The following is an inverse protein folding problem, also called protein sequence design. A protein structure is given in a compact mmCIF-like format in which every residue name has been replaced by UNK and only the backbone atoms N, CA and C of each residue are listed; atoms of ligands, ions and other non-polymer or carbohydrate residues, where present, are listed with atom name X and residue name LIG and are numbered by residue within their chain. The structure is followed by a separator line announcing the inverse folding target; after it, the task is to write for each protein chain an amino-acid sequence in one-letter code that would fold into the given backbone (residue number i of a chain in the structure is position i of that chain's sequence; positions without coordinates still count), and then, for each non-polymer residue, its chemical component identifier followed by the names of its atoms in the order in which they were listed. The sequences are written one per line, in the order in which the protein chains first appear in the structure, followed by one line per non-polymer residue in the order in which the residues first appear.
data_IF_557864935002
#
_entry.id   IF_557864935002
#
_cell.length_a   1.000
_cell.length_b   1.000
_cell.length_c   1.000
_cell.angle_alpha   90.00
_cell.angle_beta   90.00
_cell.angle_gamma   90.00
#
_symmetry.space_group_name_H-M   'P 1'
#
loop_
_entity.id
_entity.type
_entity.pdbx_description
1 polymer ?
#
# COMPACT_ATOMS: atom_id res chain seq x y z
N UNK A 1 33.83 7.82 -75.48
CA UNK A 1 34.52 6.26 -75.24
C UNK A 1 34.19 5.78 -73.55
N UNK A 2 33.56 5.16 -72.98
CA UNK A 2 33.55 4.06 -72.39
C UNK A 2 33.82 4.75 -70.63
N UNK A 3 32.87 4.18 -69.87
CA UNK A 3 32.83 2.70 -69.02
C UNK A 3 31.49 2.70 -68.34
N UNK A 4 30.22 2.17 -68.24
CA UNK A 4 29.34 1.65 -67.25
C UNK A 4 30.32 1.55 -65.78
N UNK A 5 29.60 1.53 -64.62
CA UNK A 5 29.60 0.63 -63.43
C UNK A 5 28.17 0.89 -62.39
N UNK A 6 27.88 -0.18 -62.72
CA UNK A 6 26.46 -0.37 -62.55
C UNK A 6 26.54 -0.64 -60.27
N UNK A 7 26.03 -0.12 -59.78
CA UNK A 7 26.11 -0.67 -58.17
C UNK A 7 25.05 -0.92 -57.79
N UNK A 8 25.09 -2.13 -57.30
CA UNK A 8 23.69 -3.11 -57.33
C UNK A 8 23.95 -2.19 -55.42
N UNK A 9 22.77 -2.23 -54.89
CA UNK A 9 22.54 -2.12 -53.45
C UNK A 9 21.68 -2.75 -52.85
N UNK A 10 22.00 -4.04 -52.13
CA UNK A 10 21.40 -5.07 -51.70
C UNK A 10 20.63 -4.63 -50.25
N UNK A 11 19.44 -4.20 -50.47
CA UNK A 11 19.12 -4.00 -49.04
C UNK A 11 18.56 -5.26 -48.42
N UNK A 12 19.30 -5.70 -47.50
CA UNK A 12 19.43 -6.66 -46.21
C UNK A 12 18.14 -6.15 -45.40
N UNK A 13 16.92 -6.86 -45.51
CA UNK A 13 16.15 -6.68 -44.12
C UNK A 13 16.14 -8.17 -42.96
N UNK A 14 16.94 -7.32 -41.76
CA UNK A 14 17.09 -8.51 -40.99
C UNK A 14 15.87 -7.91 -39.56
N UNK A 15 14.92 -9.10 -40.06
CA UNK A 15 13.92 -9.65 -39.19
C UNK A 15 14.35 -10.03 -37.90
N UNK A 16 14.34 -9.34 -36.81
CA UNK A 16 14.71 -9.57 -35.59
C UNK A 16 13.17 -10.35 -35.09
N UNK A 17 13.02 -11.13 -34.92
CA UNK A 17 11.97 -12.16 -34.07
C UNK A 17 12.73 -12.06 -32.43
N UNK A 18 12.04 -10.91 -31.66
CA UNK A 18 12.06 -11.10 -30.48
C UNK A 18 11.28 -11.81 -30.13
N UNK A 19 11.92 -12.72 -29.00
CA UNK A 19 11.05 -14.19 -28.55
C UNK A 19 11.09 -14.01 -27.26
N UNK A 20 9.83 -13.23 -26.70
CA UNK A 20 9.58 -13.61 -25.66
C UNK A 20 10.09 -14.65 -24.35
N UNK A 21 11.17 -14.51 -23.78
CA UNK A 21 11.35 -15.30 -22.60
C UNK A 21 10.84 -14.88 -21.48
N UNK A 22 10.41 -15.27 -20.84
CA UNK A 22 10.01 -14.90 -19.47
C UNK A 22 11.10 -15.31 -18.59
N UNK A 23 11.68 -14.67 -18.17
CA UNK A 23 12.41 -14.93 -16.87
C UNK A 23 12.36 -13.67 -15.82
N UNK A 24 11.45 -13.48 -14.67
CA UNK A 24 11.27 -12.86 -13.64
C UNK A 24 12.14 -13.18 -12.81
N UNK A 25 13.75 -12.46 -13.02
CA UNK A 25 14.89 -12.09 -11.78
C UNK A 25 14.97 -10.29 -11.95
N UNK A 26 14.11 -9.80 -11.58
CA UNK A 26 13.87 -8.64 -11.06
C UNK A 26 14.61 -8.41 -9.41
N UNK A 27 15.60 -8.42 -8.74
CA UNK A 27 15.70 -7.62 -7.71
C UNK A 27 16.25 -6.24 -8.12
N UNK A 28 15.60 -5.26 -8.68
CA UNK A 28 15.87 -3.87 -9.13
C UNK A 28 14.94 -3.28 -8.14
N UNK A 29 15.58 -2.60 -6.94
CA UNK A 29 14.68 -1.50 -6.17
C UNK A 29 13.98 -0.81 -7.07
N UNK A 30 12.68 -0.69 -6.97
CA UNK A 30 11.96 -0.11 -7.82
C UNK A 30 11.45 1.54 -7.46
N UNK A 31 12.24 2.29 -7.28
CA UNK A 31 11.92 3.40 -6.92
C UNK A 31 10.97 4.45 -7.49
N UNK A 32 9.32 3.00 -8.49
CA UNK A 32 8.47 3.59 -8.91
C UNK A 32 7.07 3.45 -7.41
N UNK A 33 6.54 4.68 -7.55
CA UNK A 33 5.45 4.98 -6.96
C UNK A 33 4.43 3.90 -7.31
N UNK A 34 3.93 3.21 -6.08
CA UNK A 34 2.81 2.07 -6.35
C UNK A 34 1.35 2.67 -7.08
N UNK A 35 0.48 1.90 -8.10
CA UNK A 35 -0.12 2.58 -8.68
C UNK A 35 -1.54 2.71 -8.07
N UNK A 36 -1.70 1.82 -6.86
CA UNK A 36 -2.81 2.15 -6.03
C UNK A 36 -2.33 1.23 -4.75
N UNK A 37 -3.13 1.89 -3.45
CA UNK A 37 -3.13 1.50 -2.02
C UNK A 37 -3.24 0.45 -1.88
N UNK A 38 -4.05 -0.68 -2.84
CA UNK A 38 -3.85 -2.21 -2.74
C UNK A 38 -2.54 -2.82 -3.18
N UNK A 39 -2.24 -2.00 -4.35
CA UNK A 39 -0.34 -1.95 -4.85
C UNK A 39 0.34 -2.24 -3.83
N UNK A 40 0.68 -1.00 -2.99
CA UNK A 40 1.11 -0.86 -1.89
C UNK A 40 1.44 -2.11 -0.71
N UNK A 41 -0.27 -2.14 -0.40
CA UNK A 41 -0.17 -2.83 0.98
C UNK A 41 -0.05 -4.92 -0.04
N UNK A 42 -0.08 -5.09 -0.97
CA UNK A 42 0.41 -6.30 -1.32
C UNK A 42 1.63 -6.48 -1.66
N UNK A 43 2.75 -5.56 -2.12
CA UNK A 43 4.17 -5.20 -2.34
C UNK A 43 4.81 -5.67 -0.50
N UNK A 44 4.15 -5.05 0.35
CA UNK A 44 4.80 -5.21 1.68
C UNK A 44 4.21 -6.36 2.51
N UNK A 45 3.10 -7.20 1.98
CA UNK A 45 2.80 -8.36 2.50
C UNK A 45 3.39 -9.60 1.89
N UNK A 46 4.24 -9.49 0.46
CA UNK A 46 4.34 -10.14 -0.22
C UNK A 46 6.26 -10.00 0.52
N UNK A 47 6.44 -9.26 1.07
CA UNK A 47 8.04 -9.30 1.97
C UNK A 47 7.81 -9.89 3.40
N UNK A 48 6.73 -10.24 3.82
CA UNK A 48 6.81 -11.20 5.04
C UNK A 48 6.44 -12.95 4.64
N UNK A 49 7.64 -13.13 5.45
CA UNK A 49 7.90 -15.08 5.33
C UNK A 49 6.64 -15.33 5.49
N UNK A 50 6.37 -17.18 5.05
CA UNK A 50 5.49 -17.13 5.83
C UNK A 50 4.70 -17.72 7.29
N UNK A 51 6.30 -17.83 7.73
CA UNK A 51 6.50 -17.82 9.83
C UNK A 51 6.19 -16.72 10.02
N UNK A 52 5.97 -15.70 9.29
CA UNK A 52 5.95 -14.25 10.32
C UNK A 52 4.33 -13.59 9.77
N UNK A 53 3.62 -14.13 9.21
CA UNK A 53 2.39 -13.91 8.64
C UNK A 53 1.20 -14.53 9.47
N UNK A 54 0.61 -13.16 10.13
CA UNK A 54 -0.71 -13.62 10.91
C UNK A 54 -1.94 -13.76 10.12
N UNK A 55 -3.00 -14.54 10.59
CA UNK A 55 -4.20 -14.65 10.20
C UNK A 55 -4.61 -13.28 9.31
N UNK A 56 -4.56 -12.90 8.73
CA UNK A 56 -5.10 -11.83 8.15
C UNK A 56 -6.08 -11.92 7.46
N UNK A 57 -6.80 -10.58 7.07
CA UNK A 57 -8.06 -10.55 6.30
C UNK A 57 -7.84 -8.78 5.86
N UNK A 58 -8.12 -8.82 4.52
CA UNK A 58 -8.16 -7.12 3.67
C UNK A 58 -9.86 -6.97 3.39
N UNK A 59 -9.79 -5.66 3.30
CA UNK A 59 -11.37 -5.27 2.36
C UNK A 59 -12.33 -4.84 3.15
N UNK A 60 -13.44 -4.03 2.71
CA UNK A 60 -14.51 -3.79 2.98
C UNK A 60 -15.35 -4.42 3.29
N UNK A 61 -16.71 -4.29 3.80
CA UNK A 61 -18.05 -5.30 3.79
C UNK A 61 -18.64 -6.12 2.51
N UNK A 62 -17.33 -5.35 1.30
CA UNK A 62 -18.72 -6.22 -0.04
C UNK A 62 -17.62 -7.18 0.02
N UNK A 63 -18.68 -8.05 -0.51
CA UNK A 63 -17.72 -9.42 -0.72
C UNK A 63 -17.16 -9.33 -1.85
N UNK A 64 -17.13 -8.55 -2.26
CA UNK A 64 -15.75 -8.54 -4.22
C UNK A 64 -14.48 -7.68 -3.73
N UNK A 65 -14.75 -7.04 -2.30
CA UNK A 65 -13.33 -6.61 -1.91
C UNK A 65 -13.19 -7.32 -0.83
N UNK A 66 -13.43 -8.36 -0.10
CA UNK A 66 -13.29 -8.82 1.40
C UNK A 66 -12.09 -10.21 0.37
N UNK A 67 -11.00 -10.11 1.27
CA UNK A 67 -10.07 -11.25 0.87
C UNK A 67 -9.99 -11.58 2.30
N UNK A 68 -9.47 -13.12 1.98
CA UNK A 68 -8.83 -14.18 3.22
C UNK A 68 -7.13 -14.01 3.07
N UNK A 69 -6.48 -14.05 4.20
CA UNK A 69 -4.78 -13.82 3.82
C UNK A 69 -4.05 -13.36 3.10
N UNK A 70 -4.77 -12.12 3.10
CA UNK A 70 -4.61 -10.59 2.30
C UNK A 70 -4.91 -9.19 2.10
N UNK A 71 -4.36 -8.35 1.82
CA UNK A 71 -4.47 -6.82 1.79
C UNK A 71 -5.88 -6.94 0.92
N UNK A 72 -6.67 -6.17 0.98
CA UNK A 72 -8.25 -6.30 -0.15
C UNK A 72 -8.50 -4.40 0.03
N UNK A 73 -8.96 -4.11 -1.25
CA UNK A 73 -9.49 -3.05 -1.86
C UNK A 73 -10.87 -2.72 -0.20
N UNK A 74 -10.32 -1.19 0.12
CA UNK A 74 -11.62 -0.48 0.44
C UNK A 74 -12.22 0.73 0.12
N UNK A 75 -13.77 0.36 -0.25
CA UNK A 75 -14.59 2.03 -0.63
C UNK A 75 -13.87 2.91 -0.21
N UNK A 76 -13.73 4.17 -0.72
CA UNK A 76 -13.99 5.48 -0.02
C UNK A 76 -14.94 6.12 -0.57
N UNK A 77 -16.16 5.51 -0.77
CA UNK A 77 -17.56 6.55 -0.97
C UNK A 77 -17.85 6.71 0.03
N UNK A 78 -17.91 5.21 1.14
CA UNK A 78 -18.07 5.55 2.42
C UNK A 78 -17.82 5.71 3.64
N UNK A 79 -17.68 7.19 4.27
CA UNK A 79 -16.59 7.93 5.17
C UNK A 79 -16.90 7.44 6.74
N UNK A 80 -18.06 6.86 6.94
CA UNK A 80 -18.88 6.33 8.23
C UNK A 80 -18.24 4.85 8.42
N UNK A 81 -17.88 3.91 6.97
CA UNK A 81 -16.98 2.70 6.99
C UNK A 81 -15.92 2.86 6.93
N UNK A 82 -15.18 4.07 6.80
CA UNK A 82 -14.02 4.11 6.72
C UNK A 82 -13.56 4.18 8.03
N UNK A 83 -14.43 5.11 8.74
CA UNK A 83 -14.18 5.65 10.26
C UNK A 83 -14.64 4.17 10.99
N UNK A 84 -15.53 3.47 11.00
CA UNK A 84 -15.71 2.48 11.77
C UNK A 84 -14.10 1.19 11.69
N UNK A 85 -14.19 1.38 10.43
CA UNK A 85 -13.14 -0.20 10.03
C UNK A 85 -11.98 -0.22 10.36
N UNK A 86 -11.20 1.45 9.51
CA UNK A 86 -10.06 1.59 9.90
C UNK A 86 -9.51 3.27 10.60
N UNK A 87 -10.40 3.37 11.50
CA UNK A 87 -10.30 4.94 12.25
C UNK A 87 -9.93 5.44 11.10
N UNK A 88 -10.00 6.36 9.79
CA UNK A 88 -9.79 7.55 9.44
C UNK A 88 -11.14 8.27 9.36
N UNK A 89 -10.49 9.41 9.70
CA UNK A 89 -11.97 10.72 9.79
C UNK A 89 -12.83 10.66 8.47
N UNK A 90 -14.16 10.11 8.87
CA UNK A 90 -15.26 10.22 7.70
C UNK A 90 -15.25 11.20 6.77
N UNK A 91 -15.07 12.85 7.79
CA UNK A 91 -15.09 13.73 7.16
C UNK A 91 -14.04 14.18 5.83
N UNK A 92 -12.80 13.15 6.00
CA UNK A 92 -11.53 13.49 5.18
C UNK A 92 -11.52 12.54 4.32
N UNK A 93 -12.72 11.15 3.94
CA UNK A 93 -12.95 10.49 2.84
C UNK A 93 -13.10 11.32 1.91
N UNK A 94 -13.67 12.58 1.18
CA UNK A 94 -13.38 12.92 -0.07
C UNK A 94 -12.18 13.45 -0.69
N UNK A 95 -10.92 12.89 0.45
CA UNK A 95 -9.59 13.54 0.18
C UNK A 95 -8.66 12.40 -0.63
N UNK A 96 -9.73 11.39 -0.65
CA UNK A 96 -9.20 9.99 -1.15
C UNK A 96 -9.74 9.68 -2.35
N UNK A 97 -8.19 8.91 -3.54
CA UNK A 97 -8.51 8.53 -4.70
C UNK A 97 -9.03 6.72 -4.57
N UNK A 98 -8.18 6.37 -3.58
CA UNK A 98 -8.68 4.60 -3.48
C UNK A 98 -7.85 4.52 -1.74
N UNK A 99 -8.10 3.42 -1.69
CA UNK A 99 -8.16 2.64 -0.38
C UNK A 99 -7.68 1.51 -0.50
N UNK A 100 -7.16 0.50 0.81
CA UNK A 100 -7.07 -0.72 0.83
C UNK A 100 -6.51 -1.18 2.57
N UNK A 101 -7.16 -2.19 2.78
CA UNK A 101 -6.40 -2.41 4.80
C UNK A 101 -6.27 -3.74 4.66
N UNK A 102 -5.78 -4.02 5.86
CA UNK A 102 -5.36 -5.54 6.07
C UNK A 102 -5.41 -5.41 7.62
N UNK A 103 -5.98 -6.41 7.85
CA UNK A 103 -6.46 -6.60 9.54
C UNK A 103 -6.38 -7.54 9.54
N UNK A 104 -6.14 -8.00 11.38
CA UNK A 104 -5.94 -9.04 12.14
C UNK A 104 -7.90 -10.25 12.34
N UNK A 105 -7.70 -11.35 11.31
CA UNK A 105 -9.09 -11.93 11.13
C UNK A 105 -9.56 -12.12 12.82
N UNK A 106 -8.59 -12.33 13.58
CA UNK A 106 -9.68 -12.72 14.72
C UNK A 106 -10.12 -11.70 15.52
N UNK A 107 -8.81 -10.58 15.54
CA UNK A 107 -9.44 -9.15 16.29
C UNK A 107 -8.71 -7.75 15.60
N UNK A 108 -9.68 -6.76 15.31
CA UNK A 108 -8.96 -5.31 14.45
C UNK A 108 -8.22 -4.78 15.18
N UNK A 109 -8.57 -4.96 16.86
CA UNK A 109 -7.53 -4.21 17.68
C UNK A 109 -6.17 -4.99 18.14
N UNK A 110 -5.90 -5.78 17.27
CA UNK A 110 -4.63 -6.88 17.52
C UNK A 110 -3.67 -6.37 16.51
N UNK A 111 -3.73 -5.71 15.29
CA UNK A 111 -3.81 -5.13 13.86
C UNK A 111 -4.70 -4.39 13.35
N UNK A 112 -4.60 -3.44 12.58
CA UNK A 112 -5.40 -3.07 11.80
C UNK A 112 -4.20 -1.78 10.82
N UNK A 113 -4.48 -2.36 9.61
CA UNK A 113 -3.83 -1.58 8.78
C UNK A 113 -4.53 -0.56 7.54
N UNK A 114 -4.45 0.68 7.66
CA UNK A 114 -5.27 1.18 5.94
C UNK A 114 -4.16 1.52 5.22
N UNK A 115 -4.00 2.02 4.09
CA UNK A 115 -3.15 2.71 2.98
C UNK A 115 -4.12 3.62 2.51
N UNK A 116 -4.09 4.54 1.80
CA UNK A 116 -4.57 5.67 1.64
C UNK A 116 -4.08 6.59 0.56
N UNK A 117 -4.50 6.11 -0.70
CA UNK A 117 -4.09 6.95 -1.90
C UNK A 117 -4.51 8.88 -1.80
N UNK A 118 -4.04 9.83 -1.73
CA UNK A 118 -4.60 10.83 -2.00
C UNK A 118 -4.84 11.17 -2.91
N UNK A 119 -6.00 12.25 -3.16
CA UNK A 119 -6.43 12.99 -4.57
C UNK A 119 -5.43 13.92 -4.38
N UNK A 120 -5.13 14.77 -6.00
CA UNK A 120 -4.53 15.67 -6.32
C UNK A 120 -4.67 16.70 -5.49
N UNK A 121 -3.22 17.17 -4.70
CA UNK A 121 -3.64 18.75 -3.85
C UNK A 121 -4.05 18.56 -2.57
N UNK A 122 -3.97 17.11 -1.85
CA UNK A 122 -4.33 17.02 -1.12
C UNK A 122 -2.98 16.86 0.07
N UNK A 123 -2.81 17.62 1.06
CA UNK A 123 -1.73 17.06 1.98
C UNK A 123 -1.25 16.24 2.59
N UNK A 124 -0.46 15.34 2.51
CA UNK A 124 -0.33 13.76 2.88
C UNK A 124 0.16 13.72 4.98
N UNK A 125 0.77 15.47 4.85
CA UNK A 125 0.88 16.20 6.74
C UNK A 125 -0.76 16.50 7.19
N UNK A 126 -1.22 16.90 6.68
CA UNK A 126 -2.74 17.04 7.20
C UNK A 126 -3.41 15.78 7.33
N UNK A 127 -3.59 15.23 6.28
CA UNK A 127 -4.35 13.65 6.59
C UNK A 127 -3.71 12.96 7.93
N UNK A 128 -2.65 12.56 7.47
CA UNK A 128 -1.68 12.19 8.58
C UNK A 128 -1.85 12.59 10.04
N UNK A 129 -2.26 13.86 10.26
CA UNK A 129 -2.48 14.45 11.56
C UNK A 129 -3.85 14.14 12.08
N UNK A 130 -4.58 14.25 10.92
CA UNK A 130 -6.38 14.52 11.28
C UNK A 130 -6.62 12.75 11.56
N UNK A 131 -5.87 11.96 11.00
CA UNK A 131 -6.10 10.37 11.15
C UNK A 131 -5.49 9.81 12.53
N UNK A 132 -4.02 10.67 12.99
CA UNK A 132 -3.77 10.50 14.40
C UNK A 132 -4.34 11.02 15.18
N UNK A 133 -5.15 12.16 15.41
CA UNK A 133 -6.10 12.94 15.75
C UNK A 133 -7.18 11.70 16.46
N UNK A 134 -7.83 11.65 15.38
CA UNK A 134 -8.97 10.57 15.34
C UNK A 134 -8.46 9.27 15.97
N UNK A 135 -7.29 8.13 15.99
CA UNK A 135 -6.97 7.30 16.41
C UNK A 135 -6.90 7.42 17.96
N UNK A 136 -6.13 8.13 18.30
CA UNK A 136 -5.38 8.08 19.40
C UNK A 136 -7.03 9.08 20.64
N UNK A 137 -7.73 9.27 20.05
CA UNK A 137 -8.98 9.76 20.29
C UNK A 137 -10.24 8.76 20.64
N UNK A 138 -10.22 8.22 19.92
CA UNK A 138 -10.94 7.01 19.96
C UNK A 138 -11.37 6.27 21.12
N UNK A 139 -12.55 6.00 21.05
CA UNK A 139 -12.97 5.12 22.27
C UNK A 139 -12.92 3.73 21.98
N UNK A 140 -11.74 2.95 22.34
CA UNK A 140 -11.91 1.59 22.22
C UNK A 140 -12.36 0.86 22.93
N UNK A 141 -13.48 -0.27 22.90
CA UNK A 141 -13.89 -1.13 22.93
C UNK A 141 -13.52 -2.83 22.94
N UNK A 142 -13.35 -3.80 23.91
CA UNK A 142 -13.11 -5.14 23.52
C UNK A 142 -11.72 -5.43 23.31
N UNK A 143 -10.70 -4.31 24.17
CA UNK A 143 -9.41 -4.32 24.18
C UNK A 143 -8.89 -3.18 23.43
N UNK A 144 -7.28 -2.40 23.93
CA UNK A 144 -6.80 -1.40 23.47
C UNK A 144 -5.84 -2.11 22.64
N UNK A 145 -5.42 -1.21 21.31
CA UNK A 145 -4.11 -1.38 20.94
C UNK A 145 -3.07 -0.55 21.53
N UNK A 146 -1.88 -1.22 21.56
CA UNK A 146 -1.01 -0.91 22.25
C UNK A 146 -0.37 0.16 21.53
N UNK A 147 0.00 0.45 20.10
CA UNK A 147 0.71 1.70 19.63
C UNK A 147 0.14 1.65 18.28
N UNK A 148 0.28 2.85 17.22
CA UNK A 148 0.11 3.51 16.54
C UNK A 148 1.20 3.73 16.07
N UNK A 149 1.65 3.59 14.24
CA UNK A 149 2.55 3.95 13.35
C UNK A 149 2.08 4.67 12.06
N UNK A 150 2.53 5.96 11.84
CA UNK A 150 2.01 6.72 10.86
C UNK A 150 2.95 6.81 9.81
N UNK A 151 3.06 6.67 8.59
CA UNK A 151 3.68 6.47 7.34
C UNK A 151 3.50 7.27 6.17
N UNK A 152 4.17 8.07 5.62
CA UNK A 152 4.13 8.77 4.26
C UNK A 152 4.64 8.35 3.05
N UNK A 153 4.21 7.64 1.97
CA UNK A 153 5.14 7.53 0.58
C UNK A 153 4.16 8.24 -0.29
N UNK A 154 4.92 9.86 -0.67
CA UNK A 154 4.44 10.76 -1.88
C UNK A 154 3.17 10.86 -1.25
N UNK A 155 2.51 10.64 -2.25
CA UNK A 155 0.30 11.49 -2.18
C UNK A 155 0.01 9.75 -1.27
N UNK A 156 0.49 9.18 -0.53
CA UNK A 156 0.35 7.61 0.41
C UNK A 156 0.43 8.27 1.57
N UNK A 157 -1.01 8.32 2.24
CA UNK A 157 -0.68 8.02 3.83
C UNK A 157 -0.67 6.33 4.82
N UNK A 158 -0.42 5.61 5.23
CA UNK A 158 -0.61 4.32 5.75
C UNK A 158 -0.73 4.52 7.45
N UNK A 159 -1.53 3.65 7.54
CA UNK A 159 -1.47 3.70 9.27
C UNK A 159 -1.72 2.46 9.66
N UNK A 160 -1.04 1.97 10.80
CA UNK A 160 -1.28 0.64 11.59
C UNK A 160 -1.80 0.73 12.77
N UNK A 161 -2.31 0.23 13.50
CA UNK A 161 -2.10 0.42 14.84
C UNK A 161 -2.25 -1.08 15.65
N UNK A 162 -2.23 -1.77 16.82
CA UNK A 162 -2.68 -2.61 17.46
C UNK A 162 -1.46 -3.03 18.49
N UNK A 163 -0.94 -4.25 18.43
CA UNK A 163 -0.02 -4.96 18.74
C UNK A 163 1.39 -4.63 18.59
N UNK A 164 2.09 -4.13 19.63
CA UNK A 164 3.64 -2.77 19.43
C UNK A 164 4.25 -4.50 18.26
N UNK A 165 4.11 -5.15 18.51
CA UNK A 165 4.99 -6.39 17.77
C UNK A 165 4.95 -6.13 16.52
N UNK A 166 3.57 -6.67 16.39
CA UNK A 166 2.90 -6.44 14.89
C UNK A 166 3.21 -5.23 14.20
N UNK A 167 3.01 -4.22 15.13
CA UNK A 167 3.17 -2.84 14.08
C UNK A 167 4.26 -2.07 13.83
N UNK A 168 5.06 -2.84 14.84
CA UNK A 168 6.64 -2.71 14.59
C UNK A 168 7.34 -3.38 13.02
N UNK A 169 7.14 -4.52 13.42
CA UNK A 169 7.46 -5.61 12.04
C UNK A 169 6.68 -5.43 10.85
N UNK A 170 5.35 -4.80 10.66
CA UNK A 170 4.62 -4.22 9.41
C UNK A 170 5.19 -2.66 8.94
N UNK A 171 5.63 -1.92 9.87
CA UNK A 171 6.46 -0.66 9.85
C UNK A 171 7.98 -0.55 9.15
N UNK A 172 8.51 -1.59 9.95
CA UNK A 172 9.45 -2.31 9.58
C UNK A 172 9.78 -2.45 7.52
N UNK A 173 8.81 -3.52 7.65
CA UNK A 173 8.21 -4.23 5.73
C UNK A 173 7.82 -2.80 4.98
N UNK A 174 6.89 -2.23 5.69
CA UNK A 174 7.05 -0.85 4.82
C UNK A 174 8.09 -0.25 4.26
N UNK A 175 8.95 0.22 5.46
CA UNK A 175 10.24 1.02 5.11
C UNK A 175 11.11 -0.04 4.07
N UNK A 176 11.29 -0.74 4.30
CA UNK A 176 12.36 -1.87 3.92
C UNK A 176 11.41 -2.23 2.24
N UNK A 177 10.57 -2.05 1.84
CA UNK A 177 9.58 -2.25 0.68
C UNK A 177 10.00 -0.54 -0.06
N UNK A 178 9.74 -0.32 0.62
CA UNK A 178 9.69 1.50 -0.23
C UNK A 178 10.76 2.36 0.85
N UNK A 179 12.03 2.59 0.39
CA UNK A 179 13.07 3.21 0.64
C UNK A 179 13.00 4.80 0.95
N UNK A 180 12.03 5.42 0.09
CA UNK A 180 11.16 6.79 0.11
C UNK A 180 10.04 6.91 1.38
N UNK A 181 9.41 5.90 1.78
CA UNK A 181 8.39 6.11 2.63
C UNK A 181 9.17 6.30 4.50
N UNK A 182 8.38 7.31 5.19
CA UNK A 182 8.75 7.85 6.35
C UNK A 182 7.91 7.97 7.55
N UNK A 183 8.68 7.35 8.37
CA UNK A 183 7.44 7.46 9.62
C UNK A 183 7.48 8.70 10.27
N UNK A 184 6.27 9.32 10.09
CA UNK A 184 5.57 10.58 10.64
C UNK A 184 5.07 10.84 12.05
N UNK A 185 4.26 9.15 12.32
CA UNK A 185 3.85 8.91 13.82
C UNK A 185 4.29 7.60 14.43
N UNK A 186 5.00 7.92 15.69
CA UNK A 186 5.13 6.24 16.19
C UNK A 186 4.97 6.50 17.63
N UNK A 187 3.71 6.07 18.26
CA UNK A 187 3.11 6.60 19.60
C UNK A 187 2.32 5.77 20.15
N UNK A 188 2.79 5.30 21.37
CA UNK A 188 1.74 4.15 22.10
C UNK A 188 0.15 4.64 22.35
N UNK A 189 -0.74 4.04 22.11
CA UNK A 189 -1.71 3.89 22.36
C UNK A 189 -2.37 3.97 24.07
N UNK A 190 -2.63 4.94 24.71
CA UNK A 190 -2.69 5.25 26.17
C UNK A 190 -4.20 5.27 26.92
#
# INVERSE_FOLDING_TARGET
MKKFLTLLLAAAMTLSLAACGSKTDDNSGNNSQPASALELLNAVWANYSDDDKFPAAGGDFDEANMTEDAPGNFSVEDGDALDYSLSFPAADAGKLSDAASLTHMMNANTFTCGAYHLSDDVSAADVASSLRDNIMNRQWMCGFPDKLVILTLGDYVISCYGAEDLVDQFSGKVTETFADAAVVCDEAIA
#
